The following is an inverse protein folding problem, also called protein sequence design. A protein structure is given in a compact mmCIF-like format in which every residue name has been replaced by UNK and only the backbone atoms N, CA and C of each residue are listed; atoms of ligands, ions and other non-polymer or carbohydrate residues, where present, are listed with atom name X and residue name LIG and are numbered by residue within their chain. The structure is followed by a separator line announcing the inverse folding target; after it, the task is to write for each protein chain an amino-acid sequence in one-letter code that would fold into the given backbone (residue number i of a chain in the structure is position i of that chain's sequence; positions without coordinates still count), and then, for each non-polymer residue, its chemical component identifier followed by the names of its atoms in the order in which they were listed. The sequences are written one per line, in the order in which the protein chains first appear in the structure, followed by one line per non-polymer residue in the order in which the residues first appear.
data_IF_746520533447
#
_entry.id   IF_746520533447
#
_cell.length_a   1.000
_cell.length_b   1.000
_cell.length_c   1.000
_cell.angle_alpha   90.00
_cell.angle_beta   90.00
_cell.angle_gamma   90.00
#
_symmetry.space_group_name_H-M   'P 1'
#
loop_
_entity.id
_entity.type
_entity.pdbx_description
1 polymer ?
#
# COMPACT_ATOMS: atom_id res chain seq x y z
N UNK A 1 -46.81 -4.11 0.63
CA UNK A 1 -45.39 -4.18 1.16
C UNK A 1 -44.60 -5.19 0.97
N UNK A 2 -45.17 -6.23 -0.22
CA UNK A 2 -44.77 -6.96 -0.74
C UNK A 2 -44.01 -6.83 -2.20
N UNK A 3 -44.02 -5.67 -2.96
CA UNK A 3 -43.55 -5.45 -4.27
C UNK A 3 -42.17 -5.39 -4.57
N UNK A 4 -42.19 -4.14 -3.67
CA UNK A 4 -40.88 -3.56 -4.00
C UNK A 4 -39.23 -4.27 -3.60
N UNK A 5 -39.47 -5.09 -2.53
CA UNK A 5 -38.96 -6.28 -2.24
C UNK A 5 -38.36 -7.02 -3.36
N UNK A 6 -38.89 -7.79 -3.83
CA UNK A 6 -38.89 -8.38 -5.40
C UNK A 6 -38.41 -7.52 -6.00
N UNK A 7 -38.54 -6.58 -6.50
CA UNK A 7 -38.00 -5.77 -7.60
C UNK A 7 -36.25 -5.66 -7.01
N UNK A 8 -36.42 -4.86 -6.04
CA UNK A 8 -35.26 -5.00 -5.19
C UNK A 8 -34.15 -6.44 -5.06
N UNK A 9 -34.53 -7.14 -5.30
CA UNK A 9 -33.77 -8.41 -4.74
C UNK A 9 -33.75 -8.78 -6.36
N UNK A 10 -34.10 -9.00 -7.62
CA UNK A 10 -33.97 -9.03 -8.72
C UNK A 10 -33.42 -8.06 -9.76
N UNK A 11 -33.20 -7.15 -9.00
CA UNK A 11 -31.93 -5.84 -9.53
C UNK A 11 -31.18 -6.31 -9.17
N UNK A 12 -30.68 -6.46 -7.19
CA UNK A 12 -29.91 -7.30 -6.30
C UNK A 12 -28.71 -8.18 -7.46
N UNK A 13 -29.62 -9.58 -7.56
CA UNK A 13 -29.23 -10.82 -7.96
C UNK A 13 -28.49 -10.32 -9.55
N UNK A 14 -29.43 -9.06 -10.61
CA UNK A 14 -28.49 -9.06 -11.21
C UNK A 14 -27.65 -8.14 -11.72
N UNK A 15 -27.27 -7.57 -10.22
CA UNK A 15 -26.02 -6.38 -10.34
C UNK A 15 -24.68 -7.52 -9.90
N UNK A 16 -25.54 -8.57 -8.79
CA UNK A 16 -24.04 -9.65 -8.62
C UNK A 16 -23.39 -10.76 -9.78
N UNK A 17 -24.89 -11.18 -10.31
CA UNK A 17 -24.07 -12.37 -11.30
C UNK A 17 -23.74 -10.95 -12.91
N UNK A 18 -23.81 -9.89 -12.52
CA UNK A 18 -23.03 -9.33 -13.73
C UNK A 18 -21.87 -8.84 -13.21
N UNK A 19 -21.71 -8.47 -12.00
CA UNK A 19 -20.12 -8.30 -11.45
C UNK A 19 -19.30 -9.66 -11.31
N UNK A 20 -19.93 -10.84 -10.42
CA UNK A 20 -19.32 -11.55 -10.81
C UNK A 20 -18.90 -12.21 -12.27
N UNK A 21 -19.73 -12.41 -13.55
CA UNK A 21 -19.92 -12.57 -14.39
C UNK A 21 -18.57 -11.29 -15.10
N UNK A 22 -18.73 -10.07 -14.73
CA UNK A 22 -17.52 -9.31 -14.81
C UNK A 22 -16.14 -9.44 -14.00
N UNK A 23 -15.93 -10.16 -13.25
CA UNK A 23 -14.84 -10.95 -12.73
C UNK A 23 -14.32 -11.94 -13.21
N UNK A 24 -15.35 -12.71 -13.90
CA UNK A 24 -14.86 -13.54 -14.58
C UNK A 24 -13.99 -13.29 -16.13
N UNK A 25 -14.99 -12.48 -16.94
CA UNK A 25 -14.68 -11.66 -17.83
C UNK A 25 -13.41 -10.98 -17.89
N UNK A 26 -13.41 -10.28 -16.94
CA UNK A 26 -11.91 -9.36 -16.95
C UNK A 26 -10.58 -10.37 -17.10
N UNK A 27 -10.66 -11.55 -16.59
CA UNK A 27 -9.65 -12.92 -16.39
C UNK A 27 -9.48 -13.04 -17.60
N UNK A 28 -10.71 -12.80 -18.94
CA UNK A 28 -10.71 -13.04 -20.43
C UNK A 28 -10.16 -12.39 -20.94
N UNK A 29 -10.56 -10.48 -20.83
CA UNK A 29 -11.53 -9.77 -21.47
C UNK A 29 -10.21 -9.43 -22.14
N UNK A 30 -10.18 -8.12 -23.26
CA UNK A 30 -9.23 -7.52 -23.86
C UNK A 30 -9.43 -5.91 -23.23
N UNK A 31 -8.29 -5.49 -23.41
CA UNK A 31 -8.08 -4.05 -22.91
C UNK A 31 -9.18 -2.84 -22.91
N UNK A 32 -9.94 -3.03 -24.40
CA UNK A 32 -11.03 -2.16 -24.31
C UNK A 32 -11.92 -2.04 -24.31
N UNK A 33 -12.37 -2.98 -23.04
CA UNK A 33 -13.40 -3.24 -22.41
C UNK A 33 -13.08 -2.77 -20.63
N UNK A 34 -11.79 -2.93 -20.37
CA UNK A 34 -11.33 -2.48 -19.26
C UNK A 34 -11.28 -0.61 -19.65
N UNK A 35 -10.89 -0.50 -20.64
CA UNK A 35 -10.96 1.18 -20.83
C UNK A 35 -12.81 1.70 -21.03
N UNK A 36 -13.52 1.27 -20.99
CA UNK A 36 -14.72 1.92 -21.03
C UNK A 36 -14.60 2.64 -20.00
N UNK A 37 -15.38 3.92 -20.11
CA UNK A 37 -15.62 4.97 -18.81
C UNK A 37 -16.88 4.77 -18.23
N UNK A 38 -18.01 3.62 -19.00
CA UNK A 38 -19.09 3.48 -18.43
C UNK A 38 -18.46 2.28 -17.26
N UNK A 39 -17.78 1.53 -17.33
CA UNK A 39 -17.51 0.52 -16.45
C UNK A 39 -16.47 1.39 -15.02
N UNK A 40 -16.16 2.25 -15.16
CA UNK A 40 -15.44 2.79 -14.23
C UNK A 40 -16.21 3.68 -13.54
N UNK A 41 -17.49 4.45 -13.96
CA UNK A 41 -17.84 5.37 -13.12
C UNK A 41 -19.02 4.56 -12.78
N UNK A 42 -19.53 3.57 -13.47
CA UNK A 42 -20.18 2.19 -12.59
C UNK A 42 -19.83 1.68 -11.18
N UNK A 43 -18.84 0.71 -11.58
CA UNK A 43 -18.06 0.43 -10.54
C UNK A 43 -17.75 1.01 -9.25
N UNK A 44 -17.13 2.10 -9.83
CA UNK A 44 -17.03 3.35 -8.85
C UNK A 44 -18.04 3.93 -7.87
N UNK A 45 -19.27 3.68 -8.42
CA UNK A 45 -20.07 4.06 -7.61
C UNK A 45 -20.57 2.88 -6.52
N UNK A 46 -20.61 1.76 -6.80
CA UNK A 46 -20.72 0.46 -6.32
C UNK A 46 -19.76 0.89 -5.06
N UNK A 47 -18.67 1.30 -5.03
CA UNK A 47 -17.73 1.60 -3.84
C UNK A 47 -18.48 2.00 -2.67
N UNK A 48 -19.32 3.14 -2.66
CA UNK A 48 -20.26 3.78 -2.31
C UNK A 48 -21.54 3.21 -1.21
N UNK A 49 -21.65 1.87 -2.02
CA UNK A 49 -22.83 1.15 -1.34
C UNK A 49 -22.31 0.03 -0.51
N UNK A 50 -22.55 -0.14 0.82
CA UNK A 50 -22.38 -1.17 1.78
C UNK A 50 -22.30 -2.66 1.23
N UNK A 51 -23.40 -2.83 0.37
CA UNK A 51 -23.79 -4.57 -0.36
C UNK A 51 -22.82 -4.90 -1.34
N UNK A 52 -21.71 -3.96 -1.96
CA UNK A 52 -21.35 -4.33 -2.81
C UNK A 52 -19.77 -3.69 -3.04
N UNK A 53 -19.89 -2.69 -1.82
CA UNK A 53 -18.60 -2.21 -2.13
C UNK A 53 -17.08 -3.56 -1.53
N UNK A 54 -17.02 -4.43 -1.58
CA UNK A 54 -16.26 -5.37 -1.38
C UNK A 54 -16.17 -5.72 -2.15
N UNK A 55 -17.30 -6.23 -3.23
CA UNK A 55 -17.01 -7.08 -4.48
C UNK A 55 -16.45 -5.76 -5.95
N UNK A 56 -16.74 -4.65 -5.23
CA UNK A 56 -16.31 -3.87 -6.17
C UNK A 56 -14.73 -3.60 -6.24
N UNK A 57 -14.19 -3.25 -4.78
CA UNK A 57 -12.59 -3.33 -4.38
C UNK A 57 -12.34 -4.21 -5.00
N UNK A 58 -12.63 -5.88 -5.30
CA UNK A 58 -11.98 -6.74 -5.64
C UNK A 58 -11.83 -7.07 -7.16
N UNK A 59 -12.72 -6.78 -7.88
CA UNK A 59 -12.77 -6.05 -9.05
C UNK A 59 -11.83 -5.41 -9.42
N UNK A 60 -11.72 -3.89 -8.80
CA UNK A 60 -10.54 -3.16 -8.87
C UNK A 60 -8.94 -3.73 -8.97
N UNK A 61 -8.92 -4.33 -7.75
CA UNK A 61 -7.82 -5.34 -7.32
C UNK A 61 -7.19 -6.16 -8.42
N UNK A 62 -8.21 -7.09 -8.83
CA UNK A 62 -8.33 -7.87 -10.33
C UNK A 62 -7.62 -6.95 -11.27
N UNK A 63 -8.18 -6.16 -11.87
CA UNK A 63 -7.71 -4.99 -12.79
C UNK A 63 -6.24 -4.02 -12.59
N UNK A 64 -6.10 -3.98 -11.18
CA UNK A 64 -4.59 -3.44 -10.68
C UNK A 64 -3.70 -4.57 -10.81
N UNK A 65 -3.63 -5.54 -10.84
CA UNK A 65 -2.97 -6.58 -11.19
C UNK A 65 -2.52 -7.27 -12.16
N UNK A 66 -3.74 -6.59 -13.15
CA UNK A 66 -3.69 -7.13 -14.61
C UNK A 66 -1.94 -6.41 -15.30
N UNK A 67 -0.88 -7.66 -15.93
CA UNK A 67 -0.05 -7.18 -16.64
C UNK A 67 -0.35 -5.82 -17.48
N UNK A 68 0.69 -5.07 -17.47
CA UNK A 68 0.41 -3.50 -18.31
C UNK A 68 0.75 -4.11 -19.96
N UNK A 69 -0.17 -3.69 -21.04
CA UNK A 69 0.36 -4.42 -22.63
C UNK A 69 1.40 -3.32 -23.36
N UNK A 70 2.08 -4.13 -23.75
CA UNK A 70 3.29 -3.35 -24.56
C UNK A 70 2.77 -3.02 -25.55
N UNK A 71 1.74 -3.13 -26.46
CA UNK A 71 1.15 -2.78 -27.64
C UNK A 71 0.59 -1.37 -28.29
N UNK A 72 -0.66 -0.78 -28.84
CA UNK A 72 -0.98 -0.02 -29.16
C UNK A 72 -2.03 0.60 -27.92
N UNK A 73 -2.26 -0.37 -27.71
CA UNK A 73 -3.08 -0.64 -26.64
C UNK A 73 -2.40 0.28 -25.22
N UNK A 74 -1.74 0.48 -25.28
CA UNK A 74 -0.78 1.21 -23.75
C UNK A 74 -0.80 2.59 -23.54
N UNK A 75 -1.82 3.11 -24.60
CA UNK A 75 -2.36 4.39 -23.97
C UNK A 75 -3.77 4.48 -23.74
N UNK A 76 -4.44 3.78 -23.95
CA UNK A 76 -5.78 3.42 -23.45
C UNK A 76 -6.08 2.97 -22.01
N UNK A 77 -5.13 1.84 -21.61
CA UNK A 77 -4.77 1.42 -20.64
C UNK A 77 -4.18 2.50 -19.71
N UNK A 78 -3.14 3.34 -20.22
CA UNK A 78 -2.60 3.99 -19.07
C UNK A 78 -3.32 5.21 -18.41
N UNK A 79 -4.73 5.82 -19.53
CA UNK A 79 -5.47 6.60 -19.12
C UNK A 79 -6.48 5.90 -18.55
N UNK A 80 -6.94 4.45 -18.59
CA UNK A 80 -7.88 3.41 -18.13
C UNK A 80 -7.19 3.58 -16.37
N UNK A 81 -6.24 3.21 -16.22
CA UNK A 81 -5.33 3.48 -14.99
C UNK A 81 -5.24 4.44 -14.23
N UNK A 82 -5.00 5.68 -15.16
CA UNK A 82 -5.22 6.71 -14.08
C UNK A 82 -6.25 7.21 -13.55
N UNK A 83 -7.77 7.12 -14.54
CA UNK A 83 -9.01 7.18 -13.70
C UNK A 83 -9.25 6.25 -12.26
N UNK A 84 -8.78 4.68 -12.42
CA UNK A 84 -8.77 3.85 -11.59
C UNK A 84 -8.21 4.26 -10.15
N UNK A 85 -6.68 5.08 -10.36
CA UNK A 85 -6.06 5.66 -9.57
C UNK A 85 -6.97 6.80 -8.43
N UNK A 86 -7.69 7.67 -9.49
CA UNK A 86 -8.62 8.64 -8.75
C UNK A 86 -9.81 8.01 -8.05
N UNK A 87 -9.97 7.04 -8.58
CA UNK A 87 -11.41 6.44 -8.12
C UNK A 87 -11.08 6.10 -6.88
N UNK A 88 -9.54 5.27 -6.35
CA UNK A 88 -9.14 4.44 -5.55
C UNK A 88 -8.55 5.35 -4.53
N UNK A 89 -7.97 6.54 -4.77
CA UNK A 89 -7.18 7.46 -3.93
C UNK A 89 -8.57 8.02 -3.05
N UNK A 90 -10.00 8.44 -3.88
CA UNK A 90 -10.77 9.22 -3.02
C UNK A 90 -11.44 8.37 -2.03
N UNK A 91 -12.00 7.26 -2.55
CA UNK A 91 -11.97 6.36 -1.47
C UNK A 91 -10.92 6.16 -0.25
N UNK A 92 -9.94 5.96 -0.46
CA UNK A 92 -9.35 6.04 0.36
C UNK A 92 -9.22 7.05 1.33
N UNK A 93 -9.33 8.08 1.19
CA UNK A 93 -9.08 9.49 1.01
C UNK A 93 -10.13 9.35 2.61
N UNK A 94 -11.23 9.21 1.88
CA UNK A 94 -12.59 9.08 2.80
C UNK A 94 -12.44 8.22 3.86
N UNK A 95 -12.02 7.16 3.67
CA UNK A 95 -12.05 6.43 4.41
C UNK A 95 -11.06 6.35 5.97
N UNK A 96 -10.00 7.02 5.39
CA UNK A 96 -8.69 7.28 5.93
C UNK A 96 -9.04 8.79 7.11
N UNK A 97 -9.82 9.88 6.25
CA UNK A 97 -10.41 10.82 7.07
C UNK A 97 -11.48 10.35 8.12
N UNK A 98 -12.34 9.66 7.84
CA UNK A 98 -13.17 8.97 7.78
C UNK A 98 -12.61 8.40 10.52
N UNK A 99 -11.84 7.73 9.03
CA UNK A 99 -11.07 6.83 10.58
C UNK A 99 -10.51 7.86 11.60
N UNK A 100 -9.45 8.54 11.18
CA UNK A 100 -8.65 9.81 11.94
C UNK A 100 -9.89 10.63 12.64
N UNK A 101 -11.22 10.90 12.38
CA UNK A 101 -12.04 12.05 12.49
C UNK A 101 -12.90 11.73 14.21
N UNK A 102 -13.34 10.03 13.07
CA UNK A 102 -14.49 9.06 14.10
C UNK A 102 -14.44 8.05 14.38
N UNK A 103 -12.97 7.76 14.94
CA UNK A 103 -12.85 5.95 14.84
C UNK A 103 -13.87 5.70 15.55
N UNK A 104 -14.40 5.59 16.29
CA UNK A 104 -15.86 5.19 17.69
C UNK A 104 -17.07 4.75 16.19
N UNK A 105 -16.57 5.62 15.49
CA UNK A 105 -17.93 5.47 14.35
C UNK A 105 -17.56 4.68 13.52
N UNK A 106 -16.65 3.90 13.26
CA UNK A 106 -16.12 3.03 11.94
C UNK A 106 -16.47 1.39 12.58
N UNK A 107 -17.80 0.89 12.28
CA UNK A 107 -17.93 -0.46 12.48
C UNK A 107 -16.80 -1.67 12.30
N UNK A 108 -17.16 -2.94 12.71
CA UNK A 108 -15.89 -4.07 12.06
C UNK A 108 -16.08 -3.99 10.56
N UNK A 109 -17.45 -3.66 9.82
CA UNK A 109 -17.69 -4.20 8.09
C UNK A 109 -17.09 -2.68 7.46
N UNK A 110 -16.76 -1.78 8.08
CA UNK A 110 -16.40 -0.73 7.31
C UNK A 110 -14.98 -0.72 7.56
N UNK A 111 -14.02 -1.32 8.72
CA UNK A 111 -12.80 -1.72 8.53
C UNK A 111 -12.44 -3.06 7.62
N UNK A 112 -12.85 -3.85 7.54
CA UNK A 112 -12.74 -4.87 6.66
C UNK A 112 -12.87 -4.06 5.00
N UNK A 113 -13.88 -3.27 4.89
CA UNK A 113 -13.81 -2.26 3.45
C UNK A 113 -12.45 -1.91 3.57
N UNK A 114 -12.36 -1.20 4.81
CA UNK A 114 -10.82 -0.09 4.51
C UNK A 114 -10.13 -0.88 4.29
N UNK A 115 -9.54 -1.71 4.65
CA UNK A 115 -8.48 -3.41 4.38
C UNK A 115 -8.98 -3.42 2.86
N UNK A 116 -9.86 -4.03 2.77
CA UNK A 116 -10.04 -4.06 1.08
C UNK A 116 -9.67 -2.92 0.43
N UNK A 117 -9.88 -1.31 0.55
CA UNK A 117 -9.31 -0.28 0.01
C UNK A 117 -7.59 -0.61 -0.43
N UNK A 118 -7.43 -0.69 0.67
CA UNK A 118 -5.89 -0.57 1.10
C UNK A 118 -5.09 -1.24 0.33
N UNK A 119 -5.70 -2.97 0.45
CA UNK A 119 -4.88 -3.71 -0.59
C UNK A 119 -4.95 -3.33 -2.12
N UNK A 120 -5.90 -2.66 -2.03
CA UNK A 120 -6.43 -2.54 -3.81
C UNK A 120 -5.40 -1.34 -4.31
N UNK A 121 -5.13 -0.32 -3.52
CA UNK A 121 -4.50 0.66 -3.18
C UNK A 121 -2.88 -0.15 -3.56
N UNK A 122 -2.62 -0.68 -2.69
CA UNK A 122 -1.06 -1.63 -2.58
C UNK A 122 -1.18 -2.40 -4.04
N UNK A 123 -2.20 -2.93 -4.48
CA UNK A 123 -2.07 -3.25 -6.02
C UNK A 123 -1.66 -2.61 -6.97
N UNK A 124 -2.71 -1.68 -7.05
CA UNK A 124 -1.93 -0.61 -7.62
C UNK A 124 -0.53 -0.31 -7.87
N UNK A 125 -0.13 0.65 -6.75
CA UNK A 125 0.96 1.04 -6.62
C UNK A 125 2.33 0.05 -6.74
N UNK A 126 1.94 -1.53 -6.92
CA UNK A 126 3.05 -2.65 -6.62
C UNK A 126 2.85 -2.68 -8.25
N UNK A 127 2.02 -2.77 -8.87
CA UNK A 127 1.86 -3.57 -10.48
C UNK A 127 2.04 -2.53 -11.29
N UNK A 128 1.24 -1.05 -11.05
CA UNK A 128 0.93 0.06 -12.23
C UNK A 128 1.85 1.36 -11.60
N UNK A 129 2.69 0.92 -10.81
CA UNK A 129 3.41 2.63 -10.46
C UNK A 129 3.50 3.45 -11.80
N UNK A 130 4.39 2.72 -13.12
CA UNK A 130 4.56 3.92 -13.77
C UNK A 130 3.42 4.83 -14.44
N UNK A 131 2.12 4.42 -14.16
CA UNK A 131 0.77 5.29 -14.46
C UNK A 131 0.48 6.27 -12.95
N UNK A 132 1.30 6.10 -11.65
CA UNK A 132 1.50 7.21 -10.86
C UNK A 132 2.47 8.39 -11.25
N UNK A 133 3.90 7.59 -11.68
CA UNK A 133 4.99 8.51 -11.79
C UNK A 133 5.11 9.66 -13.08
N UNK A 134 3.93 9.69 -13.89
CA UNK A 134 3.89 10.79 -14.96
C UNK A 134 3.54 12.01 -13.96
N UNK A 135 3.04 12.10 -12.92
CA UNK A 135 3.25 13.51 -12.13
C UNK A 135 3.55 13.13 -10.70
N UNK A 136 4.54 13.73 -10.57
CA UNK A 136 4.97 14.27 -9.25
C UNK A 136 3.89 14.71 -8.12
N UNK A 137 3.08 15.60 -8.00
CA UNK A 137 2.07 15.74 -7.39
C UNK A 137 1.16 14.43 -6.96
N UNK A 138 0.85 13.51 -7.56
CA UNK A 138 -0.01 12.44 -7.79
C UNK A 138 0.92 10.93 -7.10
N UNK A 139 2.05 11.31 -7.87
CA UNK A 139 3.25 10.29 -6.89
C UNK A 139 3.43 10.57 -5.33
N UNK A 140 3.42 12.23 -4.78
CA UNK A 140 3.63 12.51 -3.11
C UNK A 140 2.27 12.27 -2.62
N UNK A 141 1.00 12.34 -2.99
CA UNK A 141 -0.38 12.28 -2.52
C UNK A 141 -0.55 10.68 -2.24
N UNK A 142 -0.11 9.68 -3.29
CA UNK A 142 -0.10 8.33 -3.06
C UNK A 142 0.73 7.72 -2.22
N UNK A 143 2.21 8.20 -2.04
CA UNK A 143 2.79 8.02 -0.98
C UNK A 143 2.51 8.55 0.40
N UNK A 144 2.02 9.69 0.39
CA UNK A 144 1.60 10.10 1.76
C UNK A 144 0.56 9.26 2.05
N UNK A 145 -0.64 9.03 1.27
CA UNK A 145 -1.65 8.43 1.51
C UNK A 145 -1.18 7.26 1.92
N UNK A 146 0.06 6.37 1.27
CA UNK A 146 0.48 5.02 1.90
C UNK A 146 0.76 5.32 3.45
N UNK A 147 1.84 5.93 3.57
CA UNK A 147 2.43 6.30 4.79
C UNK A 147 1.24 6.67 5.98
N UNK A 148 -0.24 7.34 5.68
CA UNK A 148 -1.69 7.34 6.86
C UNK A 148 -1.52 6.08 7.14
N UNK A 149 -2.36 5.00 5.75
CA UNK A 149 -2.40 3.90 6.43
C UNK A 149 -1.10 2.80 6.66
N UNK A 150 0.06 2.90 7.29
CA UNK A 150 0.97 2.74 7.66
C UNK A 150 1.05 3.30 9.03
N UNK A 151 0.50 4.53 9.33
CA UNK A 151 0.78 5.04 10.76
C UNK A 151 -0.31 4.52 11.60
N UNK A 152 -1.61 3.88 10.52
CA UNK A 152 -3.27 3.90 11.12
C UNK A 152 -2.94 2.53 12.24
N UNK A 153 -3.49 2.71 13.11
CA UNK A 153 -3.73 2.31 14.59
C UNK A 153 -4.31 0.35 14.34
N UNK A 154 -4.97 0.44 13.45
CA UNK A 154 -5.82 -1.01 13.24
C UNK A 154 -4.25 -1.73 12.72
N UNK A 155 -4.03 -3.04 13.20
CA UNK A 155 -2.66 -4.04 12.77
C UNK A 155 -2.71 -4.60 11.21
N UNK A 156 -4.44 -4.46 10.85
CA UNK A 156 -4.48 -5.21 9.49
C UNK A 156 -4.29 -3.92 8.13
N UNK A 157 -4.56 -2.90 8.55
CA UNK A 157 -4.22 -1.71 7.69
C UNK A 157 -2.84 -1.50 7.61
N UNK A 158 -1.57 -1.68 9.28
CA UNK A 158 -0.72 -1.34 8.98
C UNK A 158 0.20 -2.25 8.17
N UNK A 159 -0.47 -3.61 8.04
CA UNK A 159 0.24 -4.84 7.97
C UNK A 159 -0.02 -4.77 6.13
N UNK A 160 -1.04 -4.36 5.33
CA UNK A 160 -1.47 -4.56 4.16
C UNK A 160 -0.11 -3.41 3.43
N UNK A 161 0.01 -1.87 4.08
CA UNK A 161 0.68 -0.85 4.00
C UNK A 161 1.85 -1.19 4.09
N UNK A 162 2.83 -2.03 4.83
CA UNK A 162 4.26 -2.34 5.35
C UNK A 162 4.49 -3.70 4.11
N UNK A 163 3.46 -3.67 3.43
CA UNK A 163 3.80 -4.81 2.35
C UNK A 163 4.44 -4.12 0.81
N UNK A 164 3.87 -2.83 0.62
CA UNK A 164 3.53 -1.58 -0.23
C UNK A 164 5.46 -1.21 0.20
N UNK A 165 5.37 -1.15 1.18
CA UNK A 165 6.83 0.05 1.58
C UNK A 165 8.04 -0.93 1.32
N UNK A 166 7.82 -2.47 1.82
CA UNK A 166 8.91 -3.86 1.40
C UNK A 166 9.35 -3.63 -0.33
N UNK A 167 8.21 -3.31 -0.98
CA UNK A 167 8.44 -3.27 -2.58
C UNK A 167 8.70 -2.44 -2.85
N UNK A 168 8.63 -1.23 -2.46
CA UNK A 168 9.00 0.46 -2.98
C UNK A 168 10.12 0.79 -2.65
N UNK A 169 10.82 0.03 -1.15
CA UNK A 169 11.73 0.34 -1.36
C UNK A 169 13.01 -0.63 -1.33
N UNK A 170 13.12 -1.50 -1.32
CA UNK A 170 13.84 -3.27 -1.88
C UNK A 170 14.16 -2.36 -3.50
N UNK A 171 15.35 -1.98 -3.92
CA UNK A 171 16.22 -1.96 -5.05
C UNK A 171 16.09 -3.08 -5.72
N UNK A 172 16.02 -3.22 -7.10
CA UNK A 172 15.96 -4.42 -7.71
C UNK A 172 17.66 -4.56 -7.53
N UNK A 173 18.01 -5.70 -6.81
CA UNK A 173 19.17 -6.05 -7.08
C UNK A 173 20.57 -5.98 -7.96
N UNK A 174 21.36 -5.58 -8.05
CA UNK A 174 22.72 -5.31 -9.51
C UNK A 174 22.65 -6.68 -9.40
N UNK A 175 22.17 -7.49 -9.83
CA UNK A 175 22.82 -8.88 -10.68
C UNK A 175 24.39 -8.80 -10.56
N UNK A 176 25.28 -9.47 -9.87
CA UNK A 176 26.56 -9.45 -9.91
C UNK A 176 27.23 -9.57 -11.25
N UNK A 177 27.92 -7.91 -11.35
CA UNK A 177 28.14 -7.82 -12.83
C UNK A 177 29.67 -8.56 -12.24
N UNK A 178 29.76 -9.89 -13.40
CA UNK A 178 30.86 -10.78 -13.15
C UNK A 178 31.53 -10.00 -14.50
N UNK A 179 32.48 -9.16 -13.78
CA UNK A 179 32.95 -8.59 -14.53
C UNK A 179 33.84 -9.84 -15.60
N UNK A 180 33.65 -10.28 -16.71
CA UNK A 180 34.50 -10.86 -17.37
C UNK A 180 35.76 -10.16 -18.12
N UNK A 181 36.98 -10.54 -17.11
CA UNK A 181 37.93 -10.08 -17.72
C UNK A 181 38.33 -11.02 -18.90
N UNK A 182 38.35 -10.49 -20.20
CA UNK A 182 39.36 -10.79 -21.21
C UNK A 182 39.57 -9.63 -22.35
N UNK A 183 40.88 -10.11 -23.09
CA UNK A 183 41.35 -8.67 -23.78
C UNK A 183 40.72 -8.70 -25.39
N UNK A 184 41.32 -7.71 -25.77
CA UNK A 184 41.73 -7.43 -27.11
C UNK A 184 40.56 -7.98 -28.41
N UNK A 185 39.76 -7.42 -28.89
CA UNK A 185 40.17 -6.25 -30.43
C UNK A 185 39.13 -5.33 -30.72
N UNK A 186 39.40 -4.48 -31.51
CA UNK A 186 38.30 -3.21 -31.54
C UNK A 186 38.44 -3.68 -33.21
N UNK A 187 37.21 -3.14 -34.15
CA UNK A 187 36.80 -2.09 -34.04
C UNK A 187 34.84 -1.79 -34.99
N UNK A 188 34.24 -0.81 -34.80
CA UNK A 188 33.44 -0.59 -35.18
C UNK A 188 32.16 -0.39 -34.40
N UNK A 189 31.20 0.46 -34.72
CA UNK A 189 30.29 1.46 -33.63
C UNK A 189 28.78 0.63 -34.22
N UNK A 190 28.06 0.44 -32.61
CA UNK A 190 26.59 0.91 -32.39
C UNK A 190 26.45 1.34 -31.23
N UNK A 191 26.01 2.64 -30.58
CA UNK A 191 25.32 2.93 -29.41
C UNK A 191 23.99 2.30 -29.63
N UNK A 192 24.00 0.93 -29.09
CA UNK A 192 22.50 0.71 -29.05
C UNK A 192 22.29 0.42 -27.32
N UNK A 193 21.25 1.71 -27.13
CA UNK A 193 20.64 1.81 -25.86
C UNK A 193 20.59 0.24 -25.42
N UNK A 194 21.05 -0.64 -24.01
CA UNK A 194 21.49 -1.25 -23.10
C UNK A 194 19.75 -0.95 -23.02
N UNK A 195 18.42 -1.78 -23.24
CA UNK A 195 17.51 -1.58 -22.35
C UNK A 195 17.45 -1.98 -20.63
N UNK A 196 17.04 -0.60 -20.14
CA UNK A 196 16.43 -0.91 -18.82
C UNK A 196 15.81 -1.49 -19.29
N UNK A 197 15.26 -2.35 -18.23
CA UNK A 197 14.35 -2.99 -17.89
C UNK A 197 12.99 -1.85 -17.46
N UNK A 198 11.49 -1.45 -18.10
CA UNK A 198 10.88 -0.57 -17.82
C UNK A 198 10.42 -0.82 -15.98
N UNK A 199 10.92 -1.78 -15.66
CA UNK A 199 10.48 -1.81 -13.88
C UNK A 199 11.31 -1.52 -13.11
N UNK A 200 12.98 -1.28 -14.03
CA UNK A 200 14.05 -0.87 -13.02
C UNK A 200 14.06 0.84 -12.47
N UNK A 201 13.42 1.57 -14.16
CA UNK A 201 13.25 2.98 -14.15
C UNK A 201 12.31 3.33 -13.48
N UNK A 202 11.29 2.73 -13.26
CA UNK A 202 10.57 3.22 -12.45
C UNK A 202 10.54 3.02 -10.81
N UNK A 203 10.74 2.02 -10.26
CA UNK A 203 11.55 1.83 -8.65
C UNK A 203 12.59 3.16 -8.22
N UNK A 204 13.71 3.14 -9.63
CA UNK A 204 14.36 4.46 -8.79
C UNK A 204 13.25 5.82 -9.58
N UNK A 205 12.39 5.85 -9.90
CA UNK A 205 11.40 7.53 -10.07
C UNK A 205 10.89 7.28 -8.67
N UNK A 206 10.42 6.00 -7.74
CA UNK A 206 9.33 5.82 -6.88
C UNK A 206 10.46 6.66 -5.39
N UNK A 207 11.84 6.19 -5.96
CA UNK A 207 12.82 6.62 -4.36
C UNK A 207 13.13 8.30 -4.92
N UNK A 208 12.65 8.94 -5.35
CA UNK A 208 13.04 10.00 -5.78
C UNK A 208 11.92 10.71 -5.13
N UNK A 209 11.05 10.40 -4.51
CA UNK A 209 9.25 10.97 -4.31
C UNK A 209 9.55 10.44 -2.69
N UNK A 210 10.03 9.69 -1.70
CA UNK A 210 10.50 9.40 -0.82
C UNK A 210 11.31 10.00 -0.22
N UNK A 211 10.69 10.90 0.99
CA UNK A 211 11.87 12.48 1.80
C UNK A 211 12.23 11.43 2.66
N UNK A 212 13.52 12.19 3.39
CA UNK A 212 13.83 11.56 4.71
C UNK A 212 12.30 12.19 6.34
N UNK A 213 11.80 12.28 5.90
CA UNK A 213 10.10 12.49 6.87
C UNK A 213 9.64 11.51 6.54
N UNK A 214 9.73 10.97 5.50
CA UNK A 214 8.68 9.63 5.21
C UNK A 214 9.87 8.26 5.56
N UNK A 215 10.85 8.49 5.60
CA UNK A 215 11.80 7.23 6.40
C UNK A 215 12.10 7.56 7.57
N UNK A 216 12.29 8.77 8.28
CA UNK A 216 11.95 8.50 9.57
C UNK A 216 10.83 8.05 10.18
N UNK A 217 9.53 8.39 9.82
CA UNK A 217 7.87 8.01 10.17
C UNK A 217 7.93 6.66 10.01
N UNK A 218 8.55 6.20 8.77
CA UNK A 218 8.35 4.60 8.55
C UNK A 218 9.17 4.07 9.57
N UNK A 219 10.22 4.60 10.16
CA UNK A 219 11.20 3.81 11.17
C UNK A 219 10.85 4.23 12.75
N UNK A 220 10.38 5.20 12.72
CA UNK A 220 9.58 5.66 14.24
C UNK A 220 8.72 4.69 14.35
N UNK A 221 7.40 4.81 13.53
CA UNK A 221 5.98 3.46 13.31
C UNK A 221 6.64 2.06 13.45
N UNK A 222 7.52 1.64 13.21
CA UNK A 222 8.09 0.45 13.28
C UNK A 222 8.75 -0.04 14.23
N UNK A 223 9.34 0.99 15.17
CA UNK A 223 10.44 1.09 16.56
C UNK A 223 8.77 0.85 17.78
N UNK A 224 8.43 1.68 17.34
CA UNK A 224 6.77 0.96 18.04
C UNK A 224 6.16 0.44 18.36
N UNK A 225 5.97 0.10 16.81
CA UNK A 225 5.51 -1.53 16.42
C UNK A 225 6.21 -2.79 16.96
N UNK A 226 7.80 -2.77 17.19
CA UNK A 226 8.00 -3.75 17.71
C UNK A 226 8.40 -4.11 18.75
N UNK A 227 7.84 -3.24 20.16
CA UNK A 227 7.91 -2.49 21.27
C UNK A 227 6.43 -3.73 21.99
N UNK A 228 7.38 -4.64 22.59
CA UNK A 228 6.54 -5.45 23.42
C UNK A 228 5.97 -4.42 24.95
N UNK A 229 4.89 -4.15 24.37
CA UNK A 229 4.12 -3.07 25.75
C UNK A 229 3.36 -4.30 27.35
N UNK A 230 3.64 -4.28 27.93
CA UNK A 230 3.35 -4.92 29.50
C UNK A 230 1.78 -4.80 29.22
N UNK A 231 1.15 -5.15 29.74
CA UNK A 231 -0.24 -4.41 29.87
C UNK A 231 -0.61 -3.89 30.74
N UNK A 232 -0.15 -3.17 31.62
CA UNK A 232 0.26 -2.80 32.81
C UNK A 232 0.32 -0.83 32.62
N UNK A 233 0.24 -0.50 31.63
CA UNK A 233 0.52 0.91 30.98
C UNK A 233 -0.33 1.71 29.98
N UNK A 234 -1.39 2.02 31.12
CA UNK A 234 -2.30 2.66 30.12
C UNK A 234 -1.97 3.85 29.77
N UNK A 235 -1.29 4.52 28.44
CA UNK A 235 -1.16 5.26 27.86
C UNK A 235 -1.30 4.60 25.86
N UNK A 236 -2.01 5.55 25.10
CA UNK A 236 -2.12 5.74 23.84
C UNK A 236 -2.25 4.77 23.25
N UNK A 237 -3.74 4.69 22.55
CA UNK A 237 -4.50 4.63 21.35
C UNK A 237 -3.66 3.82 20.23
N UNK A 238 -2.54 2.93 20.31
CA UNK A 238 -2.05 1.87 19.74
C UNK A 238 -2.65 0.85 19.83
N UNK A 239 -3.57 -0.09 19.50
CA UNK A 239 -3.65 -0.77 19.29
C UNK A 239 -2.91 -1.98 19.24
N UNK A 240 -1.64 -2.07 20.10
CA UNK A 240 -0.96 -3.10 20.01
C UNK A 240 -0.98 -4.08 20.90
N UNK A 241 -0.98 -5.58 20.59
CA UNK A 241 -1.37 -6.20 21.61
C UNK A 241 -2.97 -6.93 21.36
N UNK A 242 -3.41 -6.48 19.82
CA UNK A 242 -4.40 -7.40 19.27
C UNK A 242 -4.94 -8.90 19.55
N UNK A 243 -6.05 -9.85 19.56
CA UNK A 243 -6.06 -10.66 19.48
C UNK A 243 -6.07 -11.46 17.91
N UNK A 244 -6.43 -10.31 17.23
CA UNK A 244 -6.40 -10.52 15.63
C UNK A 244 -4.94 -11.21 14.58
N UNK A 245 -4.15 -11.45 15.35
CA UNK A 245 -2.78 -12.46 15.19
C UNK A 245 -2.78 -13.64 15.96
N UNK A 246 -4.43 -14.36 15.45
CA UNK A 246 -4.71 -15.71 15.90
C UNK A 246 -3.57 -16.57 16.07
N UNK A 247 -2.14 -16.37 15.63
CA UNK A 247 -1.34 -17.36 15.75
C UNK A 247 0.67 -16.82 15.60
N UNK A 248 1.20 -17.56 16.61
CA UNK A 248 2.55 -17.50 17.04
C UNK A 248 3.47 -17.33 15.65
N UNK A 249 3.08 -17.94 14.57
CA UNK A 249 3.91 -17.96 13.23
C UNK A 249 3.06 -16.55 12.32
N UNK A 250 2.06 -16.20 12.72
CA UNK A 250 1.52 -14.77 12.15
C UNK A 250 2.20 -13.71 12.43
N UNK A 251 2.35 -13.86 14.02
CA UNK A 251 2.66 -12.63 14.42
C UNK A 251 5.06 -12.97 14.41
N UNK A 252 5.33 -13.73 14.26
CA UNK A 252 6.75 -14.00 13.49
C UNK A 252 6.73 -13.40 12.25
N UNK A 253 6.06 -13.32 11.19
CA UNK A 253 6.08 -12.92 10.14
C UNK A 253 5.70 -11.84 10.03
N UNK A 254 4.95 -10.69 10.80
CA UNK A 254 5.06 -9.88 10.74
C UNK A 254 6.13 -9.34 11.38
N UNK A 255 6.70 -9.38 12.46
CA UNK A 255 8.11 -8.81 13.32
C UNK A 255 8.73 -9.05 11.77
N UNK A 256 9.55 -10.30 11.40
CA UNK A 256 10.28 -10.20 10.15
C UNK A 256 9.93 -9.28 9.04
N UNK A 257 8.66 -9.07 8.31
CA UNK A 257 8.98 -8.26 7.17
C UNK A 257 9.05 -6.13 8.03
N UNK A 258 8.95 -6.32 9.42
CA UNK A 258 9.04 -5.17 9.81
C UNK A 258 10.73 -5.28 10.12
N UNK A 259 11.32 -5.64 10.39
CA UNK A 259 13.04 -5.85 10.72
C UNK A 259 13.73 -6.13 9.17
N UNK A 260 12.84 -6.05 8.32
CA UNK A 260 13.19 -6.38 7.04
C UNK A 260 12.99 -4.92 6.04
N UNK A 261 12.53 -4.01 7.03
CA UNK A 261 12.04 -2.76 6.30
C UNK A 261 12.83 -1.98 7.17
N UNK A 262 12.70 -2.24 8.63
CA UNK A 262 14.47 -1.56 9.13
C UNK A 262 15.62 -1.52 8.52
N UNK A 263 16.09 -3.00 8.09
CA UNK A 263 17.08 -3.05 7.84
C UNK A 263 17.12 -2.24 6.20
N UNK A 264 16.23 -2.63 5.22
CA UNK A 264 16.18 -1.64 4.05
C UNK A 264 16.67 -0.24 3.92
N UNK A 265 15.71 0.16 4.97
CA UNK A 265 15.88 1.89 5.36
C UNK A 265 17.06 2.15 5.68
N UNK A 266 18.05 1.79 7.17
CA UNK A 266 19.29 1.35 7.55
C UNK A 266 20.20 1.28 6.43
N UNK A 267 20.23 0.40 5.42
CA UNK A 267 21.23 0.48 4.58
C UNK A 267 21.17 1.32 3.53
N UNK A 268 20.00 2.11 3.48
CA UNK A 268 19.71 3.42 2.15
C UNK A 268 20.07 4.70 3.09
N UNK A 269 19.94 4.80 4.23
CA UNK A 269 19.52 6.20 5.03
C UNK A 269 20.48 6.13 5.97
N UNK A 270 21.65 5.54 6.36
CA UNK A 270 22.18 4.86 7.65
C UNK A 270 22.20 6.16 8.64
N UNK A 271 22.55 7.75 8.66
CA UNK A 271 21.84 9.03 8.97
C UNK A 271 20.72 9.29 9.87
N UNK A 272 19.98 9.02 9.07
CA UNK A 272 18.46 8.98 9.64
C UNK A 272 17.75 8.02 10.33
N UNK A 273 18.39 6.49 10.36
CA UNK A 273 18.20 5.10 11.01
C UNK A 273 18.77 5.41 12.10
N UNK A 274 20.39 6.05 12.45
CA UNK A 274 21.19 6.23 13.64
C UNK A 274 20.55 7.14 14.27
N UNK A 275 20.30 8.46 14.00
CA UNK A 275 19.24 9.43 14.88
C UNK A 275 18.29 9.09 15.27
N UNK A 276 17.44 8.12 14.32
CA UNK A 276 15.97 7.34 14.86
C UNK A 276 15.88 6.42 16.41
N UNK A 277 17.16 5.80 16.13
CA UNK A 277 17.31 4.72 17.21
C UNK A 277 18.04 5.81 18.24
N UNK A 278 18.59 6.90 18.09
CA UNK A 278 19.28 7.32 19.68
C UNK A 278 17.98 8.07 20.47
N UNK A 279 17.36 8.79 19.00
CA UNK A 279 16.02 9.86 19.87
C UNK A 279 15.12 7.71 20.43
N UNK A 280 15.14 7.00 20.03
CA UNK A 280 14.22 5.72 21.15
C UNK A 280 14.91 5.53 22.07
N UNK A 281 16.24 5.18 22.18
CA UNK A 281 17.09 4.98 23.50
C UNK A 281 16.99 6.01 24.39
N UNK A 282 16.83 7.47 24.02
CA UNK A 282 16.55 8.73 24.91
C UNK A 282 15.54 8.80 25.41
N UNK A 283 13.95 8.09 24.96
CA UNK A 283 12.92 7.86 25.15
C UNK A 283 12.60 6.58 26.38
N UNK A 284 13.54 6.04 26.15
CA UNK A 284 13.28 4.60 27.10
C UNK A 284 14.27 4.89 28.27
N UNK A 285 15.64 5.68 28.46
CA UNK A 285 16.39 5.73 28.87
C UNK A 285 16.04 7.23 30.31
N UNK A 286 15.44 7.75 29.69
CA UNK A 286 14.57 9.25 30.08
C UNK A 286 13.63 8.57 30.88
N UNK A 287 12.49 7.76 30.61
CA UNK A 287 11.74 7.59 31.60
C UNK A 287 12.34 6.56 32.64
N UNK A 288 12.92 5.95 32.82
CA UNK A 288 13.79 5.48 33.79
C UNK A 288 14.02 6.16 34.98
N UNK A 289 14.79 7.78 34.44
CA UNK A 289 14.92 8.54 35.39
C UNK A 289 13.65 9.42 35.92
N UNK A 290 12.81 9.11 35.54
CA UNK A 290 11.32 9.82 36.44
C UNK A 290 10.92 8.78 37.68
N UNK A 291 11.22 7.26 37.54
CA UNK A 291 10.45 6.59 38.25
C UNK A 291 11.18 6.48 39.60
N UNK A 292 12.29 7.11 39.62
CA UNK A 292 13.37 7.53 41.06
C UNK A 292 12.91 8.35 42.23
N UNK A 293 12.11 8.98 41.82
CA UNK A 293 11.53 10.36 42.30
C UNK A 293 10.52 9.87 43.52
N UNK A 294 10.83 9.31 44.30
CA UNK A 294 9.56 9.08 45.64
C UNK A 294 9.70 10.39 46.37
N UNK A 295 8.11 10.98 46.54
CA UNK A 295 8.47 12.17 47.54
C UNK A 295 8.61 11.66 49.04
N UNK A 296 10.24 11.92 49.40
CA UNK A 296 10.12 11.97 50.94
C UNK A 296 9.52 13.19 51.03
N UNK A 297 7.68 13.29 51.87
CA UNK A 297 7.88 14.13 53.32
C UNK A 297 6.31 13.83 53.76
#
# INVERSE_FOLDING_TARGET
MGSCNRSCQIWFNSWVCWLEYLILKVSLCSISFISSAFLFCRCGSLLSYSDFRLLACEFFKIVCQRKRPADVAVCEYDAAMSNIFQVLMNISQEFLTKSRMQPMAIDESEYEFGVCICETVVALGSSNMQCILVDGARTSHFLQQMLEYYQHYRIALHFQSLLFWLVALREPSKAKSVARVSGDTSPAGNLGSVGVSSTEKEKKGVSLFITDEIYSTLLDVSFKRMLKKSANSSSSLLELWNEELEGKSDFSNYRTKLLDLIRVIASQRPVIAAANIVQRINVVSGDANQTTKSPQV
#
